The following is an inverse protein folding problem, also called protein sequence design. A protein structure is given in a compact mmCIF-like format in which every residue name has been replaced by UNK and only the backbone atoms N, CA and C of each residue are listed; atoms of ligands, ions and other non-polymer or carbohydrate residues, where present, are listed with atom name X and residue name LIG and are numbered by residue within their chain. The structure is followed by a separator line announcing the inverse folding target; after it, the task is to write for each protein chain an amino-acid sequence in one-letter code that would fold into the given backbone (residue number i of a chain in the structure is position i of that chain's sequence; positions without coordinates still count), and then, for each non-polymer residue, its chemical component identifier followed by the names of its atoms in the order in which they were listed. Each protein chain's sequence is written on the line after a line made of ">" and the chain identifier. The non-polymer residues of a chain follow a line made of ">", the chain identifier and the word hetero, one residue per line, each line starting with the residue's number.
data_IF_646270154011
#
_entry.id   IF_646270154011
#
_cell.length_a   1.000
_cell.length_b   1.000
_cell.length_c   1.000
_cell.angle_alpha   90.00
_cell.angle_beta   90.00
_cell.angle_gamma   90.00
#
_symmetry.space_group_name_H-M   'P 1'
#
loop_
_entity.id
_entity.type
_entity.pdbx_description
1 polymer ?
#
# COMPACT_ATOMS: atom_id res chain seq x y z
N UNK A 1 10.78 24.02 6.29
CA UNK A 1 10.47 22.86 7.25
C UNK A 1 11.20 21.52 6.67
N UNK A 2 11.69 20.89 7.43
CA UNK A 2 12.89 20.07 6.75
C UNK A 2 12.47 18.47 7.47
N UNK A 3 12.29 17.58 6.61
CA UNK A 3 11.75 16.86 6.78
C UNK A 3 12.22 15.22 6.25
N UNK A 4 12.99 14.19 7.55
CA UNK A 4 13.64 12.97 7.58
C UNK A 4 12.56 11.99 7.44
N UNK A 5 12.62 11.22 6.14
CA UNK A 5 11.60 9.96 5.72
C UNK A 5 12.67 8.85 5.96
N UNK A 6 12.37 7.69 6.70
CA UNK A 6 12.99 6.51 6.94
C UNK A 6 12.63 5.34 6.68
N UNK A 7 13.69 4.74 5.59
CA UNK A 7 12.94 3.48 4.93
C UNK A 7 13.84 2.43 4.64
N UNK A 8 13.72 1.42 4.15
CA UNK A 8 14.66 -0.26 4.04
C UNK A 8 15.57 0.69 2.79
N UNK A 9 14.88 0.43 1.82
CA UNK A 9 15.34 0.98 0.18
C UNK A 9 13.83 1.19 -0.67
N UNK A 10 14.25 2.18 -1.52
CA UNK A 10 13.44 2.21 -2.33
C UNK A 10 13.92 1.78 -3.80
N UNK A 11 14.30 0.15 -3.82
CA UNK A 11 14.68 -0.46 -4.68
C UNK A 11 13.83 -1.35 -5.39
N UNK A 12 12.51 -1.63 -4.85
CA UNK A 12 11.53 -2.52 -5.31
C UNK A 12 10.05 -1.67 -5.86
N UNK A 13 9.96 -2.29 -6.81
CA UNK A 13 8.74 -1.93 -7.77
C UNK A 13 7.25 -2.14 -6.36
N UNK A 14 7.10 -1.51 -5.69
CA UNK A 14 5.79 -2.02 -4.45
C UNK A 14 5.04 -0.36 -4.37
N UNK A 15 4.44 -1.00 -4.01
CA UNK A 15 2.61 -0.09 -3.65
C UNK A 15 3.37 1.35 -2.61
N UNK A 16 4.22 0.91 -1.48
CA UNK A 16 4.69 1.27 -0.34
C UNK A 16 6.04 2.57 -1.04
N UNK A 17 6.82 1.99 -1.91
CA UNK A 17 7.80 2.63 -2.51
C UNK A 17 7.45 3.93 -3.20
N UNK A 18 6.30 3.65 -4.16
CA UNK A 18 5.86 4.59 -4.84
C UNK A 18 4.63 5.32 -4.36
N UNK A 19 4.20 5.27 -3.10
CA UNK A 19 3.35 6.19 -2.56
C UNK A 19 4.61 6.99 -1.91
N UNK A 20 5.80 6.67 -1.24
CA UNK A 20 6.59 7.54 -0.50
C UNK A 20 7.37 8.13 -1.33
N UNK A 21 7.89 8.12 -2.67
CA UNK A 21 8.10 9.11 -3.56
C UNK A 21 7.35 9.96 -4.28
N UNK A 22 5.99 9.50 -4.42
CA UNK A 22 5.03 10.68 -4.64
C UNK A 22 4.40 11.60 -3.97
N UNK A 23 4.63 11.32 -2.04
CA UNK A 23 4.55 12.23 -1.28
C UNK A 23 5.71 12.86 -1.09
N UNK A 24 7.15 12.04 -1.34
CA UNK A 24 7.87 13.49 -1.16
C UNK A 24 8.26 14.61 -2.20
N UNK A 25 8.39 13.79 -3.51
CA UNK A 25 7.86 14.58 -4.67
C UNK A 25 6.85 16.00 -4.36
N UNK A 26 5.58 15.77 -4.12
CA UNK A 26 4.98 16.39 -3.59
C UNK A 26 5.22 17.55 -2.93
N UNK A 27 5.97 16.94 -1.51
CA UNK A 27 6.71 18.00 -0.29
C UNK A 27 7.20 18.95 -1.16
N UNK A 28 8.20 18.62 -2.00
CA UNK A 28 9.41 19.45 -2.21
C UNK A 28 8.50 20.39 -3.52
N UNK A 29 7.91 19.88 -4.65
CA UNK A 29 7.69 20.71 -5.31
C UNK A 29 6.25 21.60 -4.99
N UNK A 30 5.43 21.19 -4.21
CA UNK A 30 4.35 22.23 -3.65
C UNK A 30 4.71 22.92 -2.64
N UNK A 31 5.07 22.08 -1.48
CA UNK A 31 5.37 22.89 -0.35
C UNK A 31 6.88 23.86 -0.32
N UNK A 32 8.01 23.62 -1.22
CA UNK A 32 9.09 23.82 -0.71
C UNK A 32 9.87 23.51 0.10
N UNK A 33 9.66 21.89 1.24
CA UNK A 33 10.06 21.64 1.95
C UNK A 33 11.56 21.11 1.51
N UNK A 34 12.12 20.97 2.74
CA UNK A 34 13.61 20.57 2.62
C UNK A 34 13.27 18.81 2.67
N UNK A 35 13.39 17.58 1.79
CA UNK A 35 13.04 16.55 2.18
C UNK A 35 13.97 16.09 2.23
N UNK A 36 14.58 14.68 3.23
CA UNK A 36 15.71 13.94 2.86
C UNK A 36 15.00 12.77 3.14
N UNK A 37 15.59 11.13 2.48
CA UNK A 37 14.83 9.87 2.32
C UNK A 37 16.53 9.57 3.22
N UNK A 38 16.58 8.65 3.64
CA UNK A 38 17.55 8.08 4.49
C UNK A 38 17.17 6.71 4.60
N UNK A 39 17.92 5.53 3.94
CA UNK A 39 17.80 4.32 3.78
C UNK A 39 19.21 3.60 4.40
N UNK A 40 18.90 2.51 4.62
CA UNK A 40 19.74 1.27 5.36
C UNK A 40 20.41 0.55 4.61
N UNK A 41 19.27 0.19 2.79
CA UNK A 41 19.93 -1.08 2.35
C UNK A 41 19.94 -0.92 0.53
N UNK A 42 19.61 0.93 0.04
CA UNK A 42 19.70 1.26 -0.79
C UNK A 42 20.73 0.73 -1.93
N UNK A 43 22.00 0.52 -1.78
CA UNK A 43 23.32 0.39 -1.97
C UNK A 43 23.46 0.77 -3.65
N UNK A 44 23.68 0.17 -4.60
CA UNK A 44 23.65 0.25 -6.08
C UNK A 44 22.33 0.45 -6.71
N UNK A 45 21.22 -0.39 -5.79
CA UNK A 45 20.26 -0.32 -6.48
C UNK A 45 19.52 1.19 -7.05
N UNK A 46 18.97 0.82 -8.32
CA UNK A 46 18.56 1.89 -9.31
C UNK A 46 16.88 2.41 -8.35
N UNK A 47 16.14 3.19 -8.19
CA UNK A 47 14.64 3.75 -7.99
C UNK A 47 13.97 3.53 -9.24
N UNK A 48 12.89 2.25 -8.76
CA UNK A 48 11.91 2.36 -10.17
C UNK A 48 11.22 3.53 -10.75
N UNK A 49 10.60 4.52 -9.26
CA UNK A 49 10.36 5.56 -9.72
C UNK A 49 10.75 6.83 -9.53
N UNK A 50 10.51 7.96 -10.50
CA UNK A 50 10.97 9.11 -10.30
C UNK A 50 10.69 10.12 -9.17
N UNK A 51 12.30 10.29 -8.58
CA UNK A 51 12.39 10.77 -7.49
C UNK A 51 12.96 12.21 -7.99
N UNK A 52 12.32 13.34 -7.15
CA UNK A 52 12.71 14.72 -7.90
C UNK A 52 14.25 14.68 -7.30
N UNK A 53 15.20 15.50 -7.78
CA UNK A 53 16.28 15.79 -7.48
C UNK A 53 16.79 16.34 -6.53
N UNK A 54 15.59 17.26 -5.71
CA UNK A 54 15.70 18.03 -4.62
C UNK A 54 15.80 17.55 -3.36
N UNK A 55 14.88 16.09 -3.58
CA UNK A 55 15.15 14.79 -2.90
C UNK A 55 15.84 14.06 -2.16
N UNK A 56 16.55 14.85 -1.00
CA UNK A 56 18.27 14.20 -0.62
C UNK A 56 18.28 13.12 -0.57
N UNK A 57 18.74 11.88 -1.45
CA UNK A 57 18.48 10.30 -0.94
C UNK A 57 20.13 10.31 -0.18
N UNK A 58 20.14 9.51 1.35
CA UNK A 58 21.08 9.41 1.78
C UNK A 58 20.65 7.80 2.25
N UNK A 59 22.45 6.87 1.76
CA UNK A 59 22.16 5.65 2.04
C UNK A 59 23.32 5.75 3.72
N UNK A 60 23.00 5.08 4.49
CA UNK A 60 23.64 4.10 5.57
C UNK A 60 24.25 2.89 5.32
N UNK A 61 24.20 2.48 4.43
CA UNK A 61 25.13 1.26 3.95
C UNK A 61 25.17 0.15 5.13
N UNK A 62 23.86 0.09 5.54
CA UNK A 62 23.48 -1.40 6.77
C UNK A 62 24.11 -2.49 6.53
N UNK A 63 23.64 -2.96 4.95
CA UNK A 63 23.34 -4.18 4.57
C UNK A 63 22.68 -5.30 5.40
N UNK A 64 21.37 -4.79 6.27
CA UNK A 64 20.83 -5.72 6.97
C UNK A 64 20.69 -7.00 6.16
N UNK A 65 20.62 -7.58 5.23
CA UNK A 65 20.45 -9.15 4.47
C UNK A 65 22.09 -9.74 4.97
N UNK A 66 22.80 -9.14 4.96
CA UNK A 66 24.22 -9.64 5.36
C UNK A 66 24.19 -10.59 6.39
N UNK A 67 23.24 -10.68 7.88
CA UNK A 67 23.48 -11.15 8.58
C UNK A 67 22.42 -13.25 8.53
N UNK A 68 22.05 -13.10 7.42
CA UNK A 68 21.54 -14.32 6.61
C UNK A 68 22.42 -15.28 6.62
N UNK A 69 23.32 -14.73 6.23
CA UNK A 69 25.13 -15.64 5.94
C UNK A 69 25.04 -16.45 7.17
N UNK A 70 24.61 -15.99 8.41
CA UNK A 70 25.28 -16.87 9.68
C UNK A 70 23.47 -17.26 10.14
N UNK A 71 23.88 -18.17 11.23
CA UNK A 71 23.02 -19.15 11.80
C UNK A 71 23.13 -19.16 13.02
N UNK A 72 22.22 -19.26 13.95
CA UNK A 72 22.49 -19.63 15.84
C UNK A 72 22.33 -18.06 15.80
N UNK A 73 23.58 -18.46 17.26
CA UNK A 73 23.99 -17.30 18.03
C UNK A 73 24.70 -16.17 17.33
N UNK A 74 25.47 -16.88 16.01
CA UNK A 74 26.78 -15.65 15.48
C UNK A 74 24.97 -14.46 14.42
N UNK A 75 24.25 -15.08 14.32
CA UNK A 75 23.48 -14.60 13.68
C UNK A 75 22.76 -13.44 14.42
N UNK A 76 22.81 -13.38 15.36
CA UNK A 76 21.86 -12.65 17.03
C UNK A 76 23.29 -11.65 16.78
N UNK A 77 24.29 -12.20 16.68
CA UNK A 77 25.72 -11.54 17.49
C UNK A 77 25.65 -10.20 16.02
N UNK A 78 25.40 -10.86 15.21
CA UNK A 78 25.77 -9.60 13.49
C UNK A 78 24.04 -8.68 13.80
N UNK A 79 22.96 -9.37 14.16
CA UNK A 79 22.26 -8.33 14.33
C UNK A 79 22.14 -7.37 14.86
N UNK A 80 22.79 -7.84 16.17
CA UNK A 80 22.89 -6.71 17.20
C UNK A 80 23.84 -5.42 16.84
N UNK A 81 25.48 -6.36 16.82
CA UNK A 81 26.21 -5.27 15.50
C UNK A 81 25.53 -4.23 14.69
N UNK A 82 25.06 -4.62 13.89
CA UNK A 82 24.66 -4.34 12.69
C UNK A 82 22.90 -2.98 12.96
N UNK A 83 22.53 -3.15 14.30
CA UNK A 83 21.46 -2.78 14.62
C UNK A 83 22.41 -1.19 15.40
N UNK A 84 22.97 -1.32 16.20
CA UNK A 84 24.36 -0.28 16.63
C UNK A 84 24.84 0.20 15.56
N UNK A 85 25.35 -0.24 14.94
CA UNK A 85 25.78 0.63 13.48
C UNK A 85 24.53 1.54 12.95
N UNK A 86 23.15 0.88 12.90
CA UNK A 86 22.00 1.82 12.09
C UNK A 86 22.13 2.99 13.20
N UNK A 87 22.08 2.55 14.27
CA UNK A 87 21.63 3.91 15.40
C UNK A 87 22.19 4.91 15.47
N UNK A 88 23.83 4.32 15.43
CA UNK A 88 25.11 4.85 15.58
C UNK A 88 25.07 6.33 14.26
N UNK A 89 25.00 5.53 13.20
CA UNK A 89 25.41 6.40 11.53
C UNK A 89 23.89 7.44 11.62
N UNK A 90 22.69 6.57 11.89
CA UNK A 90 21.65 7.35 11.69
C UNK A 90 21.46 8.90 12.53
N UNK A 91 21.81 8.42 13.59
CA UNK A 91 22.11 10.06 14.97
C UNK A 91 22.76 10.09 14.61
N UNK A 92 24.40 10.29 14.08
CA UNK A 92 25.17 11.16 13.11
C UNK A 92 24.59 12.10 12.37
N UNK A 93 23.55 11.23 11.50
CA UNK A 93 23.08 11.76 10.63
C UNK A 93 21.78 12.70 10.62
N UNK A 94 21.23 12.19 11.62
CA UNK A 94 19.83 13.08 12.49
C UNK A 94 20.90 14.79 12.72
N UNK A 95 21.42 14.87 13.51
CA UNK A 95 22.30 15.92 14.43
C UNK A 95 22.95 16.46 13.02
N UNK A 96 23.72 16.23 11.95
CA UNK A 96 24.10 17.08 10.75
C UNK A 96 22.72 17.65 10.22
N UNK A 97 21.42 16.65 9.88
CA UNK A 97 20.58 17.50 9.01
C UNK A 97 19.78 18.40 10.09
N UNK A 98 19.66 17.90 11.32
CA UNK A 98 18.63 19.21 12.24
C UNK A 98 17.24 19.06 11.84
N UNK A 99 16.34 17.80 11.24
CA UNK A 99 15.51 17.98 10.99
C UNK A 99 13.86 18.36 11.75
N UNK A 100 12.98 19.05 11.38
CA UNK A 100 11.83 19.65 12.01
C UNK A 100 11.31 18.18 12.44
N UNK A 101 11.12 17.18 11.77
CA UNK A 101 10.10 16.22 11.89
C UNK A 101 10.86 14.44 11.22
N UNK A 102 10.78 13.51 11.80
CA UNK A 102 10.81 12.52 11.40
C UNK A 102 9.51 11.61 10.99
N UNK A 103 10.10 11.23 9.81
CA UNK A 103 8.76 9.68 9.35
C UNK A 103 9.40 8.68 9.33
N UNK A 104 8.84 7.90 9.79
CA UNK A 104 9.47 6.30 9.34
C UNK A 104 7.73 5.12 9.30
N UNK A 105 8.27 4.32 8.73
CA UNK A 105 7.05 2.87 8.77
C UNK A 105 7.30 1.99 9.56
N UNK A 106 6.23 1.37 10.27
CA UNK A 106 5.99 0.21 10.98
C UNK A 106 7.42 -1.05 10.85
N UNK A 107 8.26 -0.75 9.43
CA UNK A 107 8.94 -1.98 9.55
C UNK A 107 10.14 -1.62 10.52
N UNK A 108 10.31 -0.32 10.56
CA UNK A 108 11.56 0.24 10.96
C UNK A 108 11.62 -0.16 12.47
N UNK A 109 12.60 0.14 13.26
CA UNK A 109 12.97 -0.12 14.32
C UNK A 109 12.82 1.26 15.31
N UNK A 110 11.32 1.57 16.16
CA UNK A 110 11.11 2.58 16.42
C UNK A 110 11.52 2.82 17.59
N UNK A 111 11.52 1.56 18.47
CA UNK A 111 12.22 1.61 19.65
C UNK A 111 13.50 2.07 19.73
N UNK A 112 14.55 2.07 18.60
CA UNK A 112 15.74 2.16 18.43
C UNK A 112 16.08 4.20 18.38
N UNK A 113 15.05 4.12 17.18
CA UNK A 113 14.54 5.72 16.97
C UNK A 113 13.88 6.28 18.03
N UNK A 114 13.13 6.02 18.98
CA UNK A 114 12.92 6.75 19.68
C UNK A 114 13.96 7.51 21.29
N UNK A 115 14.79 6.24 20.85
CA UNK A 115 16.62 6.59 21.82
C UNK A 115 17.03 7.69 21.21
N UNK A 116 17.16 7.99 20.07
CA UNK A 116 18.41 8.73 19.15
C UNK A 116 17.26 10.22 18.65
N UNK A 117 16.38 9.87 18.84
CA UNK A 117 15.46 11.57 18.11
C UNK A 117 15.29 12.69 19.12
N UNK A 118 15.64 12.47 20.06
CA UNK A 118 15.87 13.67 21.10
C UNK A 118 14.43 13.98 21.27
N UNK A 119 14.32 15.44 20.88
CA UNK A 119 12.90 15.89 21.21
C UNK A 119 12.24 16.20 19.54
N UNK A 120 12.92 16.12 18.22
CA UNK A 120 12.10 15.51 17.59
C UNK A 120 11.04 15.01 17.18
N UNK A 121 9.53 15.82 16.57
CA UNK A 121 8.46 14.85 16.56
C UNK A 121 8.76 13.66 15.42
N UNK A 122 8.14 12.12 15.99
CA UNK A 122 8.07 11.17 15.37
C UNK A 122 7.08 10.66 14.53
N UNK A 123 6.47 10.92 13.42
CA UNK A 123 5.01 9.68 12.90
C UNK A 123 5.48 8.73 12.58
N UNK A 124 4.68 7.57 13.05
CA UNK A 124 4.96 6.37 12.42
C UNK A 124 3.93 5.97 11.16
N UNK A 125 3.85 5.86 10.28
CA UNK A 125 3.31 5.60 8.95
C UNK A 125 3.18 3.98 8.87
N UNK A 126 1.69 3.16 9.10
CA UNK A 126 1.04 1.98 8.84
C UNK A 126 1.11 1.73 7.60
N UNK A 127 1.99 1.46 6.88
CA UNK A 127 1.85 0.52 5.69
C UNK A 127 1.25 -0.81 5.70
N UNK A 128 1.26 -1.40 6.90
CA UNK A 128 0.76 -2.94 7.65
C UNK A 128 -0.18 -2.74 8.16
N UNK A 129 -1.14 -3.82 8.16
CA UNK A 129 -2.21 -3.84 8.74
C UNK A 129 -1.83 -3.76 10.58
N UNK A 130 -2.70 -3.45 11.54
CA UNK A 130 -2.44 -3.79 12.81
C UNK A 130 -2.32 -5.86 12.82
N UNK A 131 -1.40 -6.26 13.58
CA UNK A 131 -1.17 -7.41 13.93
C UNK A 131 -1.82 -7.72 14.73
N UNK A 132 -2.92 -8.70 14.83
CA UNK A 132 -3.28 -9.58 15.98
C UNK A 132 -2.22 -10.67 15.99
N UNK A 133 -1.41 -10.89 16.95
CA UNK A 133 -0.38 -12.28 17.29
C UNK A 133 -1.00 -13.68 16.62
N UNK A 134 -1.15 -14.36 15.87
CA UNK A 134 -1.13 -15.61 15.99
C UNK A 134 -0.99 -16.79 16.87
N UNK A 135 0.27 -16.48 17.09
CA UNK A 135 1.19 -17.11 17.74
C UNK A 135 1.78 -16.50 19.14
N UNK A 136 2.21 -17.08 20.26
CA UNK A 136 2.97 -16.81 21.10
C UNK A 136 4.07 -15.90 21.15
N UNK A 137 4.74 -16.63 20.72
CA UNK A 137 6.09 -16.11 20.25
C UNK A 137 5.94 -14.56 19.40
N UNK A 138 5.03 -14.62 18.79
CA UNK A 138 4.72 -13.27 17.32
C UNK A 138 4.38 -12.50 17.99
N UNK A 139 3.28 -12.76 19.31
CA UNK A 139 2.49 -11.78 20.52
C UNK A 139 3.13 -11.03 21.32
N UNK A 140 4.75 -11.73 21.68
CA UNK A 140 5.47 -10.86 22.20
C UNK A 140 6.20 -9.91 21.62
N UNK A 141 6.50 -10.23 20.47
CA UNK A 141 7.20 -9.34 18.89
C UNK A 141 6.56 -7.81 19.14
N UNK A 142 5.11 -8.33 18.65
CA UNK A 142 4.15 -7.42 18.21
C UNK A 142 3.44 -6.67 19.17
N UNK A 143 3.23 -6.89 20.43
CA UNK A 143 2.95 -6.23 21.51
C UNK A 143 4.66 -5.04 21.91
N UNK A 144 5.64 -5.85 21.65
CA UNK A 144 6.45 -4.63 21.75
C UNK A 144 6.69 -3.77 20.92
N UNK A 145 6.71 -4.00 19.62
CA UNK A 145 6.41 -3.00 18.49
C UNK A 145 4.93 -2.39 18.63
N UNK A 146 3.96 -2.53 19.06
CA UNK A 146 2.95 -2.06 19.19
C UNK A 146 2.99 -1.17 20.07
N UNK A 147 3.36 -1.10 21.40
CA UNK A 147 4.11 -0.49 22.53
C UNK A 147 4.78 0.91 21.83
N UNK A 148 5.86 0.18 21.12
CA UNK A 148 6.53 1.30 21.02
C UNK A 148 6.43 2.61 20.01
N UNK A 149 5.68 1.79 18.79
CA UNK A 149 5.49 2.80 18.01
C UNK A 149 3.84 3.69 18.68
N UNK A 150 3.10 2.90 19.59
CA UNK A 150 1.86 3.64 20.26
C UNK A 150 2.93 5.21 21.19
N UNK A 151 4.21 4.97 21.46
CA UNK A 151 4.85 5.70 21.94
C UNK A 151 5.80 7.31 20.65
N UNK A 152 5.21 7.14 19.55
CA UNK A 152 5.66 7.28 18.77
C UNK A 152 4.64 9.36 19.06
N UNK A 153 5.35 10.56 18.39
CA UNK A 153 4.14 11.56 18.24
C UNK A 153 2.80 11.98 17.85
N UNK A 154 2.91 10.98 16.60
CA UNK A 154 1.85 10.84 15.71
C UNK A 154 2.12 9.37 15.21
N UNK A 155 0.89 9.08 15.21
CA UNK A 155 0.82 7.44 14.03
C UNK A 155 -0.61 7.55 13.12
N UNK A 156 -0.42 7.65 12.07
CA UNK A 156 -0.64 7.45 11.24
C UNK A 156 -1.11 6.18 10.09
N UNK A 157 -2.52 5.86 10.00
CA UNK A 157 -2.66 4.95 9.37
C UNK A 157 -3.77 5.17 8.15
N UNK A 158 -4.15 4.19 7.46
CA UNK A 158 -4.62 4.52 5.38
C UNK A 158 -6.18 4.36 5.77
N UNK A 159 -6.61 3.75 6.74
CA UNK A 159 -8.09 3.54 6.97
C UNK A 159 -8.66 3.60 8.38
N UNK A 160 -9.88 3.58 8.40
CA UNK A 160 -10.81 3.86 9.22
C UNK A 160 -11.08 2.79 10.18
N UNK A 161 -10.80 1.43 9.74
CA UNK A 161 -11.02 0.18 10.01
C UNK A 161 -9.68 -0.07 11.12
N UNK A 162 -8.29 0.27 10.22
CA UNK A 162 -6.68 -0.03 11.35
C UNK A 162 -6.60 0.79 12.62
N UNK A 163 -7.20 2.22 12.29
CA UNK A 163 -7.17 3.15 12.89
C UNK A 163 -7.73 2.14 14.73
N UNK A 164 -9.22 1.76 14.65
CA UNK A 164 -9.59 1.67 15.40
C UNK A 164 -8.96 0.71 16.68
N UNK A 165 -8.15 -0.26 15.93
CA UNK A 165 -7.00 -0.76 16.59
C UNK A 165 -5.79 -0.34 16.93
N UNK A 166 -5.56 0.67 16.27
CA UNK A 166 -3.78 1.27 17.38
C UNK A 166 -4.66 2.52 17.84
N UNK A 167 -5.99 2.89 17.76
CA UNK A 167 -6.23 3.39 18.95
C UNK A 167 -6.41 2.89 20.41
N UNK A 168 -6.09 1.66 20.31
CA UNK A 168 -6.03 0.54 21.60
C UNK A 168 -4.31 0.92 22.04
N UNK A 169 -3.87 1.26 21.25
CA UNK A 169 -1.95 1.28 21.73
C UNK A 169 -1.49 3.24 21.70
N UNK A 170 -2.09 3.86 20.84
CA UNK A 170 -1.79 5.11 20.91
C UNK A 170 -3.00 6.43 20.72
N UNK A 171 -2.62 7.16 21.45
CA UNK A 171 -3.93 8.84 21.86
C UNK A 171 -3.52 9.17 20.53
N UNK A 172 -2.50 9.09 19.68
CA UNK A 172 -2.21 10.12 18.94
C UNK A 172 -2.57 9.40 17.08
N UNK A 173 -3.58 9.13 16.93
CA UNK A 173 -3.88 8.31 15.64
C UNK A 173 -4.42 8.67 14.95
N UNK A 174 -4.12 9.31 13.62
CA UNK A 174 -4.53 9.81 12.58
C UNK A 174 -4.92 8.84 11.09
N UNK A 175 -5.82 9.26 10.61
CA UNK A 175 -6.22 8.58 9.25
C UNK A 175 -6.10 9.42 8.06
N UNK A 176 -5.02 9.15 7.16
CA UNK A 176 -4.61 9.95 6.17
C UNK A 176 -4.31 8.47 4.93
N UNK A 177 -5.39 8.49 4.24
CA UNK A 177 -5.48 7.62 3.04
C UNK A 177 -4.00 8.03 2.22
N UNK A 178 -3.54 6.72 1.67
CA UNK A 178 -2.32 7.04 0.80
C UNK A 178 -3.04 8.16 -0.36
N UNK A 179 -2.03 8.51 -1.53
CA UNK A 179 -2.03 8.84 -2.48
C UNK A 179 -1.90 8.15 -3.87
N UNK A 180 -3.00 8.19 -4.88
CA UNK A 180 -3.20 7.57 -5.30
C UNK A 180 -2.65 8.16 -6.79
N UNK A 181 -2.08 7.59 -8.02
CA UNK A 181 -1.91 8.02 -8.93
C UNK A 181 -3.26 7.64 -9.36
N UNK A 182 -4.28 8.31 -10.07
CA UNK A 182 -5.21 8.24 -10.76
C UNK A 182 -5.21 8.78 -12.57
N UNK A 183 -6.18 8.40 -12.89
CA UNK A 183 -6.11 8.34 -14.62
C UNK A 183 -6.30 9.40 -14.86
N UNK A 184 -4.96 10.26 -15.70
CA UNK A 184 -4.96 11.95 -16.55
C UNK A 184 -5.43 12.01 -17.35
N UNK A 185 -5.76 10.34 -18.35
CA UNK A 185 -5.73 10.58 -19.92
C UNK A 185 -6.90 11.24 -20.47
N UNK A 186 -7.58 11.46 -19.84
CA UNK A 186 -9.24 11.92 -20.21
C UNK A 186 -9.96 11.04 -20.95
N UNK A 187 -9.31 9.68 -20.71
CA UNK A 187 -9.97 8.25 -21.51
C UNK A 187 -10.87 7.41 -20.54
N UNK A 188 -11.79 7.23 -20.65
CA UNK A 188 -12.88 6.36 -19.13
C UNK A 188 -12.96 5.13 -20.20
N UNK A 189 -13.10 4.02 -19.25
CA UNK A 189 -13.59 2.14 -19.54
C UNK A 189 -15.08 2.84 -20.34
N UNK A 190 -15.29 2.23 -21.27
CA UNK A 190 -16.89 2.10 -21.49
C UNK A 190 -17.46 1.12 -21.77
N UNK A 191 -17.11 0.08 -20.53
CA UNK A 191 -17.72 -1.22 -19.99
C UNK A 191 -17.67 -2.00 -20.56
N UNK A 192 -17.84 -2.22 -22.24
CA UNK A 192 -17.98 -2.81 -23.26
C UNK A 192 -17.49 -4.05 -23.34
N UNK A 193 -16.40 -3.87 -23.40
CA UNK A 193 -15.11 -5.42 -22.97
C UNK A 193 -15.73 -6.43 -22.70
N UNK A 194 -15.51 -7.58 -23.27
CA UNK A 194 -15.94 -9.19 -22.21
C UNK A 194 -14.70 -9.46 -21.16
N UNK A 195 -14.35 -8.07 -20.38
CA UNK A 195 -12.54 -8.49 -19.64
C UNK A 195 -12.57 -7.69 -18.92
N UNK A 196 -12.62 -8.91 -17.58
CA UNK A 196 -12.43 -8.67 -15.93
C UNK A 196 -10.85 -8.47 -15.66
N UNK A 197 -10.20 -7.66 -14.92
CA UNK A 197 -9.30 -7.35 -14.78
C UNK A 197 -8.69 -7.43 -12.63
N UNK A 198 -7.67 -8.22 -12.59
CA UNK A 198 -6.84 -8.60 -11.41
C UNK A 198 -5.36 -8.26 -11.28
N UNK A 199 -4.98 -6.92 -10.35
CA UNK A 199 -3.77 -6.44 -10.28
C UNK A 199 -3.23 -6.89 -9.42
N UNK A 200 -2.16 -7.35 -9.02
CA UNK A 200 -1.62 -7.65 -7.95
C UNK A 200 -0.50 -8.64 -8.29
N UNK A 201 0.43 -8.19 -6.81
CA UNK A 201 1.40 -9.55 -6.51
C UNK A 201 0.78 -11.36 -6.43
N UNK A 202 1.68 -12.40 -7.27
CA UNK A 202 0.60 -13.46 -7.43
C UNK A 202 1.36 -14.47 -5.92
N UNK A 203 0.71 -13.87 -4.51
CA UNK A 203 1.34 -14.42 -3.34
C UNK A 203 0.45 -14.83 -2.29
N UNK A 204 -0.31 -15.50 -1.78
CA UNK A 204 -1.58 -15.97 -0.70
C UNK A 204 -2.27 -14.94 -0.65
N UNK A 205 -1.27 -13.77 0.25
CA UNK A 205 -2.27 -12.64 0.88
C UNK A 205 -3.50 -11.81 -0.51
N UNK A 206 -3.41 -12.04 -1.53
CA UNK A 206 -4.11 -11.54 -2.79
C UNK A 206 -5.03 -13.02 -3.05
N UNK A 207 -4.97 -13.74 -2.53
CA UNK A 207 -6.02 -14.42 -2.64
C UNK A 207 -6.84 -15.53 -4.00
N UNK A 208 -5.25 -15.69 -4.27
CA UNK A 208 -5.25 -16.24 -5.78
C UNK A 208 -6.36 -17.60 -6.23
N UNK A 209 -5.83 -18.11 -4.82
CA UNK A 209 -6.93 -19.41 -4.97
C UNK A 209 -8.59 -19.25 -5.12
N UNK A 210 -8.80 -18.05 -4.41
CA UNK A 210 -10.14 -17.93 -4.14
C UNK A 210 -10.59 -17.33 -5.84
N UNK A 211 -9.62 -16.55 -6.24
CA UNK A 211 -9.85 -15.56 -7.84
C UNK A 211 -10.19 -16.75 -8.78
N UNK A 212 -9.41 -18.04 -8.70
CA UNK A 212 -9.46 -19.10 -9.75
C UNK A 212 -10.70 -19.76 -9.29
N UNK A 213 -11.58 -20.01 -8.44
CA UNK A 213 -12.18 -20.77 -7.79
C UNK A 213 -13.48 -19.88 -8.08
N UNK A 214 -13.71 -17.98 -8.23
CA UNK A 214 -14.51 -17.63 -8.73
C UNK A 214 -14.77 -17.34 -10.08
N UNK A 215 -13.60 -17.06 -10.55
CA UNK A 215 -13.63 -17.39 -12.18
C UNK A 215 -14.09 -18.62 -13.10
N UNK A 216 -13.74 -19.46 -11.84
CA UNK A 216 -14.53 -21.18 -12.78
C UNK A 216 -15.93 -20.88 -12.98
N UNK A 217 -16.32 -20.45 -11.84
CA UNK A 217 -18.05 -20.62 -11.33
C UNK A 217 -18.71 -19.36 -12.62
N UNK A 218 -17.80 -18.04 -13.03
CA UNK A 218 -18.13 -17.19 -13.56
C UNK A 218 -17.97 -17.47 -14.97
N UNK A 219 -16.92 -18.12 -15.35
CA UNK A 219 -16.42 -18.76 -16.89
C UNK A 219 -17.50 -20.05 -17.20
N UNK A 220 -17.78 -20.54 -16.48
CA UNK A 220 -18.79 -21.91 -16.65
C UNK A 220 -19.81 -21.09 -17.34
N UNK A 221 -20.88 -19.66 -16.54
CA UNK A 221 -21.95 -19.46 -17.18
C UNK A 221 -21.67 -18.48 -18.32
N UNK A 222 -20.52 -18.08 -18.41
CA UNK A 222 -20.52 -16.88 -19.11
C UNK A 222 -18.83 -17.16 -19.97
N UNK A 223 -18.63 -18.56 -20.94
CA UNK A 223 -17.18 -18.59 -21.52
C UNK A 223 -16.39 -17.62 -21.99
N UNK A 224 -17.74 -16.62 -22.86
CA UNK A 224 -16.83 -15.62 -23.63
C UNK A 224 -16.32 -14.61 -22.95
N UNK A 225 -16.39 -14.51 -21.19
CA UNK A 225 -15.46 -13.77 -20.95
C UNK A 225 -14.25 -13.84 -20.42
N UNK A 226 -13.26 -13.66 -20.44
CA UNK A 226 -11.79 -13.12 -20.10
C UNK A 226 -11.29 -12.68 -18.54
N UNK A 227 -10.75 -13.40 -17.51
CA UNK A 227 -9.88 -12.67 -16.50
C UNK A 227 -8.23 -12.64 -17.31
N UNK A 228 -7.64 -11.19 -17.47
CA UNK A 228 -6.51 -10.70 -17.43
C UNK A 228 -5.95 -10.37 -16.01
N UNK A 229 -5.17 -11.34 -15.28
CA UNK A 229 -3.90 -11.30 -14.54
C UNK A 229 -2.95 -10.89 -14.38
N UNK A 230 -2.11 -9.44 -13.99
CA UNK A 230 -1.22 -8.21 -14.05
C UNK A 230 -0.70 -8.67 -13.12
N UNK A 231 0.48 -9.80 -12.68
CA UNK A 231 1.07 -9.08 -11.54
C UNK A 231 2.16 -9.84 -11.55
N UNK A 232 4.00 -9.74 -10.66
CA UNK A 232 4.70 -10.76 -9.75
C UNK A 232 4.48 -11.99 -9.35
N UNK A 233 4.83 -13.02 -9.40
CA UNK A 233 4.89 -14.34 -9.27
C UNK A 233 4.64 -15.51 -10.27
N UNK A 234 4.61 -17.01 -9.83
CA UNK A 234 3.96 -17.82 -10.53
C UNK A 234 3.09 -18.19 -10.68
N UNK A 235 2.21 -18.50 -11.60
CA UNK A 235 0.83 -19.30 -11.60
C UNK A 235 0.94 -19.53 -13.03
N UNK A 236 0.29 -21.12 -12.76
CA UNK A 236 0.43 -21.63 -13.98
C UNK A 236 -0.91 -21.49 -14.89
N UNK A 237 -0.89 -22.45 -16.26
CA UNK A 237 -2.49 -21.60 -16.57
C UNK A 237 -3.39 -22.84 -16.67
N UNK A 238 -4.37 -22.46 -16.17
CA UNK A 238 -5.53 -23.14 -15.20
C UNK A 238 -5.77 -24.32 -17.26
N UNK A 239 -6.28 -25.15 -17.50
CA UNK A 239 -7.10 -25.71 -18.69
C UNK A 239 -8.52 -25.52 -18.29
N UNK A 240 -9.44 -25.14 -19.10
CA UNK A 240 -10.72 -24.79 -19.33
C UNK A 240 -11.51 -23.49 -18.65
N UNK A 241 -10.72 -22.56 -18.26
CA UNK A 241 -10.96 -21.67 -18.25
C UNK A 241 -10.38 -20.20 -19.07
N UNK A 242 -10.56 -19.40 -19.11
CA UNK A 242 -10.25 -18.03 -20.19
C UNK A 242 -9.90 -17.51 -19.21
N UNK A 243 -8.39 -17.43 -17.94
CA UNK A 243 -7.82 -16.70 -17.29
C UNK A 243 -6.13 -16.27 -17.70
N UNK A 244 -6.18 -15.41 -18.27
CA UNK A 244 -4.60 -14.66 -18.62
C UNK A 244 -3.68 -14.92 -17.93
N UNK A 245 -2.29 -14.73 -17.28
CA UNK A 245 -1.39 -14.02 -16.46
C UNK A 245 -0.53 -13.31 -17.65
N UNK A 246 -0.35 -12.43 -16.88
CA UNK A 246 0.85 -11.66 -17.39
C UNK A 246 1.69 -10.90 -16.97
N UNK A 247 3.05 -10.70 -17.17
CA UNK A 247 4.05 -9.74 -16.07
C UNK A 247 3.26 -8.08 -15.89
N UNK A 248 4.08 -7.41 -15.03
CA UNK A 248 3.45 -6.35 -14.20
C UNK A 248 3.76 -5.77 -15.76
N UNK A 249 3.09 -4.43 -15.81
CA UNK A 249 2.86 -3.16 -16.81
C UNK A 249 3.08 -1.80 -16.39
N UNK A 250 3.86 -1.21 -16.99
CA UNK A 250 3.95 0.29 -16.90
C UNK A 250 2.73 1.37 -16.94
N UNK A 251 1.96 0.42 -17.92
CA UNK A 251 0.79 0.67 -18.57
C UNK A 251 -0.46 0.49 -18.18
N UNK A 252 -0.30 -0.19 -16.92
CA UNK A 252 -1.61 -0.53 -16.43
C UNK A 252 -2.82 0.49 -16.64
N UNK A 253 -2.97 2.02 -16.64
CA UNK A 253 -4.04 2.37 -16.77
C UNK A 253 -4.73 2.13 -18.13
N UNK A 254 -4.34 1.72 -19.15
CA UNK A 254 -4.56 1.53 -20.24
C UNK A 254 -5.32 0.03 -20.14
N UNK A 255 -4.65 -0.76 -19.12
CA UNK A 255 -5.35 -2.49 -18.91
C UNK A 255 -6.96 -2.40 -18.27
N UNK A 256 -7.10 -1.13 -17.22
CA UNK A 256 -7.83 -0.71 -16.60
C UNK A 256 -8.88 -0.19 -18.00
N UNK A 257 -8.51 0.57 -18.48
CA UNK A 257 -9.25 1.46 -20.10
C UNK A 257 -9.72 0.53 -20.46
N UNK A 258 -9.19 -0.80 -20.95
CA UNK A 258 -9.67 -1.33 -21.95
C UNK A 258 -10.28 -2.59 -21.41
N UNK A 259 -10.75 -2.96 -19.62
CA UNK A 259 -11.56 -3.64 -19.02
C UNK A 259 -12.70 -3.19 -18.89
N UNK A 260 -13.58 -4.19 -18.02
CA UNK A 260 -15.14 -3.79 -17.78
C UNK A 260 -15.23 -3.84 -16.41
N UNK A 261 -14.73 -4.18 -15.63
CA UNK A 261 -14.12 -4.42 -13.82
C UNK A 261 -12.90 -4.68 -13.75
N UNK A 262 -13.11 -4.37 -12.38
CA UNK A 262 -11.62 -5.28 -11.45
C UNK A 262 -12.11 -6.08 -10.29
N UNK A 263 -11.63 -7.34 -10.36
CA UNK A 263 -11.81 -8.07 -9.23
C UNK A 263 -10.57 -8.05 -8.13
N UNK A 264 -10.48 -7.79 -6.73
CA UNK A 264 -9.47 -8.19 -5.73
C UNK A 264 -9.89 -8.84 -4.68
N UNK A 265 -9.59 -10.13 -4.85
CA UNK A 265 -9.69 -11.48 -3.55
C UNK A 265 -8.64 -11.11 -2.67
N UNK A 266 -8.42 -9.96 -1.83
CA UNK A 266 -7.03 -9.91 -1.14
C UNK A 266 -7.54 -11.13 0.10
N UNK A 267 -6.57 -11.49 0.85
CA UNK A 267 -7.22 -12.14 2.55
C UNK A 267 -7.44 -10.65 3.41
N UNK A 268 -6.02 -10.10 3.00
CA UNK A 268 -6.52 -8.63 3.85
C UNK A 268 -5.11 -7.75 3.15
N UNK A 269 -5.99 -6.43 3.09
CA UNK A 269 -5.76 -5.09 2.28
C UNK A 269 -5.01 -3.94 3.34
N UNK A 270 -4.37 -3.36 3.29
CA UNK A 270 -3.81 -2.22 4.34
C UNK A 270 -4.44 -1.19 3.65
N UNK A 271 -4.42 -0.92 2.44
CA UNK A 271 -5.37 0.14 1.65
C UNK A 271 -5.80 -0.66 0.32
N UNK A 272 -4.82 -0.86 -0.61
CA UNK A 272 -5.91 -2.00 -1.60
C UNK A 272 -5.68 -0.03 -3.07
N UNK A 273 -4.24 0.62 -3.64
CA UNK A 273 -4.19 0.97 -4.67
C UNK A 273 -4.56 1.06 -5.67
N UNK A 274 -5.10 -0.18 -5.76
CA UNK A 274 -5.46 -0.58 -7.43
C UNK A 274 -6.95 -0.59 -7.32
N UNK A 275 -7.75 -0.70 -6.33
CA UNK A 275 -9.50 0.12 -6.36
C UNK A 275 -9.60 1.43 -6.82
N UNK A 276 -8.95 2.60 -6.04
CA UNK A 276 -9.43 3.34 -6.97
C UNK A 276 -8.33 4.37 -8.25
N UNK A 277 -7.19 3.67 -8.28
CA UNK A 277 -6.42 3.44 -9.51
C UNK A 277 -7.87 2.65 -10.92
N UNK A 278 -8.12 1.77 -10.68
CA UNK A 278 -9.32 1.27 -11.48
C UNK A 278 -10.73 1.94 -11.65
N UNK A 279 -11.40 2.40 -10.16
CA UNK A 279 -12.52 3.29 -10.36
C UNK A 279 -12.45 4.78 -11.09
N UNK A 280 -10.86 4.89 -11.09
CA UNK A 280 -11.08 6.53 -11.77
C UNK A 280 -10.45 6.28 -12.82
N UNK A 281 -10.28 5.26 -13.65
CA UNK A 281 -10.45 4.73 -15.43
C UNK A 281 -12.02 4.14 -15.85
N UNK A 282 -12.77 4.81 -14.75
CA UNK A 282 -14.47 4.50 -14.91
C UNK A 282 -14.77 3.05 -14.94
N UNK A 283 -13.90 2.06 -13.92
CA UNK A 283 -14.14 0.56 -13.83
C UNK A 283 -15.09 0.39 -12.68
N UNK A 284 -16.60 -0.35 -12.54
CA UNK A 284 -16.96 -0.80 -11.25
C UNK A 284 -15.69 -2.28 -10.40
N UNK A 285 -15.57 -2.15 -9.05
CA UNK A 285 -14.65 -2.62 -8.78
C UNK A 285 -15.29 -4.10 -8.11
N UNK A 286 -14.87 -5.25 -7.80
CA UNK A 286 -14.99 -6.28 -7.10
C UNK A 286 -14.68 -6.94 -5.90
N UNK A 287 -14.83 -6.94 -4.33
CA UNK A 287 -13.97 -6.25 -3.61
C UNK A 287 -14.38 -7.65 -2.53
N UNK A 288 -13.52 -8.39 -1.68
CA UNK A 288 -13.92 -8.90 -0.45
C UNK A 288 -13.93 -7.74 0.62
N UNK A 289 -14.71 -7.96 1.68
CA UNK A 289 -14.54 -6.94 3.24
C UNK A 289 -13.38 -7.76 3.63
N UNK A 290 -12.62 -7.59 3.19
CA UNK A 290 -11.05 -7.75 4.06
C UNK A 290 -10.29 -6.92 4.95
N UNK A 291 -10.32 -7.29 6.10
CA UNK A 291 -9.04 -6.20 6.69
C UNK A 291 -8.20 -5.12 5.71
N UNK A 292 -8.01 -3.78 5.62
CA UNK A 292 -9.27 -3.07 6.53
C UNK A 292 -9.45 -2.08 5.02
N UNK A 293 -8.76 -2.07 3.97
CA UNK A 293 -8.77 -1.24 2.79
C UNK A 293 -9.69 -1.26 2.21
N UNK A 294 -10.49 -2.19 1.94
CA UNK A 294 -11.89 -2.11 0.62
C UNK A 294 -12.84 -1.37 1.23
N UNK A 295 -13.29 -1.60 2.52
CA UNK A 295 -14.49 -1.02 3.19
C UNK A 295 -14.24 0.42 3.45
N UNK A 296 -13.15 0.84 3.18
CA UNK A 296 -12.92 2.40 3.05
C UNK A 296 -13.28 2.85 2.16
N UNK A 297 -13.09 2.24 0.79
CA UNK A 297 -13.23 2.59 -0.63
C UNK A 297 -14.19 2.54 -1.25
N UNK A 298 -14.81 1.58 -1.39
CA UNK A 298 -15.70 0.78 -2.02
C UNK A 298 -17.33 1.52 -0.59
N UNK A 299 -18.10 1.96 -1.83
CA UNK A 299 -19.60 2.20 -1.30
C UNK A 299 -20.63 0.96 -1.77
N UNK A 300 -20.74 -0.33 -1.24
CA UNK A 300 -21.77 -1.22 -1.54
C UNK A 300 -23.17 -0.83 -2.68
N UNK A 301 -22.41 -1.17 -3.95
CA UNK A 301 -23.82 -0.98 -4.78
C UNK A 301 -23.63 0.09 -5.31
N UNK A 302 -23.00 0.97 -5.35
CA UNK A 302 -23.01 2.55 -5.57
C UNK A 302 -21.38 2.43 -6.75
N UNK A 303 -20.43 2.28 -6.09
CA UNK A 303 -19.33 2.42 -6.95
C UNK A 303 -18.50 1.03 -7.27
N UNK A 304 -18.76 -0.23 -6.56
CA UNK A 304 -18.46 -1.33 -6.55
C UNK A 304 -19.28 -2.27 -5.97
N UNK A 305 -19.02 -3.35 -5.57
CA UNK A 305 -19.17 -4.25 -4.84
C UNK A 305 -18.76 -5.12 -3.35
N UNK A 306 -18.65 -4.94 -2.20
CA UNK A 306 -17.96 -5.04 -1.15
C UNK A 306 -18.83 -6.63 -1.07
N UNK A 307 -18.05 -7.52 -0.69
CA UNK A 307 -18.68 -8.83 -0.65
C UNK A 307 -18.32 -9.47 1.08
N UNK A 308 -19.15 -9.89 1.39
CA UNK A 308 -18.77 -10.80 2.65
C UNK A 308 -17.68 -11.72 2.85
N UNK A 309 -16.91 -11.65 3.66
CA UNK A 309 -15.56 -12.26 3.64
C UNK A 309 -15.42 -13.51 3.06
N UNK A 310 -14.84 -14.10 2.16
CA UNK A 310 -14.69 -15.79 1.43
C UNK A 310 -16.04 -16.31 0.98
N UNK A 311 -16.82 -15.24 0.78
CA UNK A 311 -18.23 -16.06 0.19
C UNK A 311 -17.65 -16.08 -1.40
N UNK A 312 -17.03 -16.92 -1.53
CA UNK A 312 -16.99 -17.54 -3.34
C UNK A 312 -18.11 -17.00 -3.94
N UNK A 313 -19.27 -17.78 -3.60
CA UNK A 313 -20.54 -17.50 -4.69
C UNK A 313 -21.18 -16.37 -4.23
N UNK A 314 -21.47 -15.95 -3.68
CA UNK A 314 -21.87 -14.50 -3.98
C UNK A 314 -21.00 -13.48 -4.38
N UNK A 315 -19.74 -13.29 -4.46
CA UNK A 315 -18.77 -13.01 -5.29
C UNK A 315 -18.67 -13.60 -6.35
N UNK A 316 -18.91 -14.33 -7.17
CA UNK A 316 -19.27 -14.95 -8.46
C UNK A 316 -20.62 -14.51 -8.79
N UNK A 317 -21.61 -14.34 -8.36
CA UNK A 317 -23.17 -13.80 -8.73
C UNK A 317 -23.07 -12.33 -8.66
N UNK A 318 -22.15 -11.25 -7.96
CA UNK A 318 -21.99 -9.98 -8.35
C UNK A 318 -20.95 -9.76 -9.91
N UNK A 319 -20.46 -10.41 -9.96
CA UNK A 319 -19.49 -10.48 -11.00
C UNK A 319 -20.83 -11.08 -12.08
N UNK A 320 -21.43 -12.08 -12.40
CA UNK A 320 -22.90 -12.26 -13.07
C UNK A 320 -23.50 -11.52 -13.35
N UNK A 321 -23.68 -10.67 -12.16
CA UNK A 321 -24.59 -9.21 -12.54
C UNK A 321 -24.03 -8.21 -13.30
N UNK A 322 -22.72 -7.86 -12.74
CA UNK A 322 -22.05 -6.90 -13.65
C UNK A 322 -21.91 -7.41 -15.33
N UNK A 323 -21.56 -9.06 -15.11
CA UNK A 323 -21.95 -9.04 -16.89
C UNK A 323 -23.10 -9.04 -17.51
N UNK A 324 -24.04 -9.20 -16.97
CA UNK A 324 -25.22 -8.98 -17.30
C UNK A 324 -26.19 -7.72 -17.63
N UNK A 325 -25.74 -6.82 -16.71
CA UNK A 325 -26.00 -5.27 -16.68
C UNK A 325 -24.79 -4.23 -17.34
N UNK A 326 -24.73 -4.38 -18.53
CA UNK A 326 -23.89 -2.70 -19.59
C UNK A 326 -23.97 -1.74 -18.61
N UNK A 327 -25.64 -1.24 -18.16
CA UNK A 327 -25.89 0.24 -17.95
C UNK A 327 -25.21 -0.05 -16.38
N UNK A 328 -25.53 -1.07 -15.65
CA UNK A 328 -25.04 -0.97 -14.10
C UNK A 328 -23.30 -0.51 -14.09
N UNK A 329 -22.55 -1.50 -15.08
CA UNK A 329 -21.13 -1.48 -14.77
C UNK A 329 -20.91 0.43 -15.44
N UNK A 330 -21.61 0.61 -16.57
CA UNK A 330 -21.36 2.37 -16.76
C UNK A 330 -21.75 3.23 -15.44
N UNK A 331 -22.87 2.76 -15.05
CA UNK A 331 -23.05 3.86 -13.50
C UNK A 331 -21.94 3.34 -12.48
N UNK A 332 -21.71 2.60 -11.80
CA UNK A 332 -21.18 2.43 -10.76
C UNK A 332 -19.74 2.83 -11.01
N UNK A 333 -18.99 2.58 -12.84
CA UNK A 333 -17.99 2.99 -13.24
C UNK A 333 -17.26 4.86 -12.81
N UNK A 334 -18.48 5.42 -13.25
CA UNK A 334 -19.63 6.84 -13.29
C UNK A 334 -18.88 7.39 -11.91
N UNK A 335 -19.70 6.60 -10.72
CA UNK A 335 -19.99 6.67 -9.45
C UNK A 335 -17.91 6.63 -8.94
N UNK A 336 -17.65 5.69 -9.24
CA UNK A 336 -16.27 5.58 -8.94
C UNK A 336 -15.34 6.85 -9.31
N UNK A 337 -15.47 7.16 -10.65
CA UNK A 337 -13.95 7.93 -11.02
C UNK A 337 -14.32 9.33 -9.87
N UNK A 338 -15.60 9.45 -9.17
CA UNK A 338 -15.93 10.80 -8.51
C UNK A 338 -15.25 10.31 -7.36
N UNK A 339 -15.76 9.08 -6.67
CA UNK A 339 -15.13 8.45 -5.26
C UNK A 339 -13.56 8.64 -5.38
N UNK A 340 -12.38 7.96 -6.63
CA UNK A 340 -11.19 8.20 -6.29
C UNK A 340 -10.96 9.20 -6.75
N UNK A 341 -11.60 10.78 -6.84
CA UNK A 341 -11.14 11.98 -6.39
C UNK A 341 -10.27 12.21 -4.85
N UNK A 342 -11.12 11.33 -4.06
CA UNK A 342 -10.55 11.76 -2.79
C UNK A 342 -9.64 11.17 -2.44
N UNK A 343 -8.84 10.66 -3.44
CA UNK A 343 -7.19 9.87 -3.09
C UNK A 343 -6.46 10.22 -4.22
N UNK A 344 -6.16 12.05 -4.89
CA UNK A 344 -5.57 12.68 -4.85
C UNK A 344 -4.84 13.28 -4.37
N UNK A 345 -3.70 13.52 -4.83
CA UNK A 345 -2.52 14.68 -4.04
C UNK A 345 -2.84 15.91 -3.28
N UNK A 346 -3.54 16.65 -4.19
CA UNK A 346 -4.04 17.97 -3.80
C UNK A 346 -5.03 17.91 -2.91
N UNK A 347 -5.43 16.66 -2.46
CA UNK A 347 -6.40 16.63 -1.52
C UNK A 347 -5.69 15.23 -0.19
N UNK A 348 -5.10 14.72 -0.20
CA UNK A 348 -4.54 13.73 1.13
C UNK A 348 -3.31 14.66 1.26
N UNK A 349 -2.74 15.25 1.00
CA UNK A 349 -1.60 16.00 0.96
C UNK A 349 -1.65 17.51 1.90
N UNK A 350 -2.68 18.12 2.38
CA UNK A 350 -3.22 19.01 2.80
C UNK A 350 -3.01 18.52 4.46
N UNK A 351 -3.73 17.38 4.66
CA UNK A 351 -3.89 16.75 5.93
C UNK A 351 -2.24 16.21 6.67
N UNK A 352 -1.42 16.25 5.74
CA UNK A 352 -0.02 15.54 6.08
C UNK A 352 0.63 16.94 6.44
N UNK A 353 0.61 17.98 5.66
CA UNK A 353 1.13 19.48 5.94
C UNK A 353 0.27 19.75 7.37
N UNK A 354 -1.00 19.65 7.77
CA UNK A 354 -1.32 20.31 8.94
C UNK A 354 -0.94 19.15 10.47
N UNK A 355 -1.20 18.17 9.52
CA UNK A 355 -0.19 17.15 11.16
C UNK A 355 1.11 17.51 11.09
N UNK A 356 2.10 17.81 10.25
CA UNK A 356 3.20 18.41 10.60
C UNK A 356 3.12 19.43 11.08
N UNK A 357 1.90 21.07 11.08
CA UNK A 357 2.54 21.75 11.68
C UNK A 357 1.88 21.84 12.58
N UNK A 358 0.46 20.93 12.92
CA UNK A 358 0.16 20.75 14.86
C UNK A 358 1.34 20.04 15.37
N UNK A 359 2.32 19.06 14.89
CA UNK A 359 3.56 18.50 15.86
C UNK A 359 4.32 19.70 15.87
N UNK A 360 4.37 20.71 15.55
CA UNK A 360 5.85 21.74 15.83
C UNK A 360 5.13 23.08 16.50
N UNK A 361 3.92 23.25 16.52
CA UNK A 361 2.94 23.84 17.73
C UNK A 361 2.85 25.00 16.79
#
# INVERSE_FOLDING_TARGET
>A
MRIVYLYSSLAITGGVERVLVDKMNYLVNRYGYEVYMITSDQGQHTIPYQLDERVRLLDLQICFYTQYRYRGWLRLKESCRLSRLYHQRLQEKLKEISPDIIVCTTSQDVHGLSQIKGKIPMVVECHINFTHPDSWLHCTRALYNNYWIGKADAVVTLTQGDAKNWKHVSRHVHVIPNIVHLNDTGRFSDCVSKRAVFVGRLVEQKGIPDLIKIWRIVNQRYPDWQLDVFGNGEMESIPGIKLFVHPPTANIMEEYINSSMLLMTSIYEPFGLVLPEAMSCGLPVVAFDCPYGPADIITHELDGFLVPERDINRYADYVCQLIESPGLRQTMGTAGIKASQHYQADRIMPQWKELFEHLLG
#
